data_IF_094864940354
#
_entry.id   IF_094864940354
#
_cell.length_a   1.000
_cell.length_b   1.000
_cell.length_c   1.000
_cell.angle_alpha   90.00
_cell.angle_beta   90.00
_cell.angle_gamma   90.00
#
_symmetry.space_group_name_H-M   'P 1'
#
loop_
_entity.id
_entity.type
_entity.pdbx_description
1 polymer ?
#
# COMPACT_ATOMS: atom_id res chain seq x y z
N UNK A 1 11.01 -3.11 17.61
CA UNK A 1 11.10 -2.78 16.13
C UNK A 1 9.85 -2.06 15.37
N UNK A 2 8.87 -1.36 16.60
CA UNK A 2 7.39 -0.66 16.19
C UNK A 2 7.78 0.67 15.71
N UNK A 3 9.42 1.56 15.92
CA UNK A 3 9.58 2.80 14.97
C UNK A 3 9.92 2.62 13.71
N UNK A 4 11.10 1.34 13.71
CA UNK A 4 11.15 1.40 12.51
C UNK A 4 9.91 0.50 11.17
N UNK A 5 9.41 -0.55 11.81
CA UNK A 5 7.59 -0.67 11.02
C UNK A 5 6.73 0.33 10.85
N UNK A 6 6.99 1.36 11.75
CA UNK A 6 6.24 2.62 11.78
C UNK A 6 7.14 3.74 10.82
N UNK A 7 8.05 3.98 10.38
CA UNK A 7 9.17 4.98 9.41
C UNK A 7 8.75 4.33 8.10
N UNK A 8 8.75 2.57 7.92
CA UNK A 8 8.80 1.95 6.67
C UNK A 8 7.07 1.97 5.91
N UNK A 9 5.97 2.13 6.87
CA UNK A 9 4.79 1.98 6.82
C UNK A 9 4.84 3.82 5.81
N UNK A 10 5.44 4.71 6.78
CA UNK A 10 4.90 6.15 6.53
C UNK A 10 5.86 6.34 5.10
N UNK A 11 7.29 5.40 4.75
CA UNK A 11 7.58 6.02 3.66
C UNK A 11 6.67 5.30 2.29
N UNK A 12 6.13 3.87 2.45
CA UNK A 12 5.47 3.04 1.84
C UNK A 12 4.16 3.99 1.42
N UNK A 13 3.62 4.58 2.37
CA UNK A 13 2.53 5.42 1.87
C UNK A 13 2.74 6.60 1.53
N UNK A 14 4.11 7.86 1.19
CA UNK A 14 4.55 8.59 0.47
C UNK A 14 4.78 8.14 -1.16
N UNK A 15 5.14 6.81 -0.94
CA UNK A 15 5.52 6.41 -2.32
C UNK A 15 4.10 6.00 -3.27
N UNK A 16 3.14 5.33 -2.48
CA UNK A 16 1.58 4.90 -3.12
C UNK A 16 1.09 6.04 -3.08
N UNK A 17 1.36 7.16 -2.42
CA UNK A 17 0.61 8.73 -2.74
C UNK A 17 0.99 9.55 -3.67
N UNK A 18 2.77 9.04 -4.05
CA UNK A 18 2.80 9.68 -5.30
C UNK A 18 2.51 8.89 -6.40
N UNK A 19 2.34 7.77 -6.22
CA UNK A 19 1.57 6.95 -7.99
C UNK A 19 0.28 7.39 -7.90
N UNK A 20 -0.59 7.24 -6.75
CA UNK A 20 -1.64 8.13 -6.95
C UNK A 20 -2.36 9.55 -7.49
N UNK A 21 -0.99 10.27 -7.18
CA UNK A 21 -1.11 11.61 -7.80
C UNK A 21 -0.47 11.30 -8.90
N UNK A 22 0.62 10.49 -9.50
CA UNK A 22 0.71 10.43 -10.77
C UNK A 22 -0.14 9.80 -11.69
N UNK A 23 -1.50 8.79 -11.14
CA UNK A 23 -2.74 8.11 -11.62
C UNK A 23 -3.26 9.63 -11.94
N UNK A 24 -3.84 10.41 -10.95
CA UNK A 24 -4.81 11.27 -10.97
C UNK A 24 -4.33 12.29 -12.20
N UNK A 25 -3.30 13.00 -11.95
CA UNK A 25 -2.93 13.93 -13.25
C UNK A 25 -2.91 13.34 -14.42
N UNK A 26 -2.72 12.02 -14.47
CA UNK A 26 -2.38 11.14 -15.99
C UNK A 26 -4.04 11.25 -16.48
N UNK A 27 -5.31 11.51 -15.74
CA UNK A 27 -6.50 11.49 -16.54
C UNK A 27 -7.35 10.09 -15.72
N UNK A 28 -6.75 9.75 -14.76
CA UNK A 28 -7.00 8.25 -14.42
C UNK A 28 -8.45 7.91 -13.67
N UNK A 29 -9.05 9.42 -13.25
CA UNK A 29 -10.63 9.27 -13.21
C UNK A 29 -11.51 9.32 -14.27
N UNK A 30 -10.56 9.79 -15.69
CA UNK A 30 -11.83 10.40 -16.55
C UNK A 30 -11.95 9.80 -17.74
N UNK A 31 -10.81 8.54 -17.75
CA UNK A 31 -10.58 7.61 -18.55
C UNK A 31 -12.19 6.46 -18.78
N UNK A 32 -12.98 6.70 -19.60
CA UNK A 32 -13.96 5.33 -19.87
C UNK A 32 -13.39 3.83 -19.56
N UNK A 33 -12.37 4.01 -19.91
CA UNK A 33 -11.77 2.49 -19.92
C UNK A 33 -10.68 3.00 -19.27
N UNK A 34 -10.48 2.18 -17.63
CA UNK A 34 -9.18 1.62 -17.06
C UNK A 34 -9.55 0.89 -16.30
N UNK A 35 -8.22 0.05 -16.45
CA UNK A 35 -8.47 -1.85 -15.50
C UNK A 35 -8.19 -1.63 -14.05
N UNK A 36 -8.38 -0.57 -13.49
CA UNK A 36 -8.21 -0.28 -12.06
C UNK A 36 -9.40 -0.05 -11.75
N UNK A 37 -9.95 -1.22 -10.59
CA UNK A 37 -11.15 -1.29 -9.94
C UNK A 37 -11.66 0.14 -9.51
N UNK A 38 -12.45 0.70 -9.17
CA UNK A 38 -12.26 2.51 -8.71
C UNK A 38 -12.68 1.84 -7.31
N UNK A 39 -12.94 1.25 -6.66
CA UNK A 39 -13.34 0.39 -5.22
C UNK A 39 -11.55 0.63 -4.84
N UNK A 40 -10.98 -0.44 -5.40
CA UNK A 40 -9.74 -0.67 -4.67
C UNK A 40 -8.74 0.22 -5.21
N UNK A 41 -8.89 1.34 -5.66
CA UNK A 41 -7.88 2.60 -5.79
C UNK A 41 -8.32 3.65 -4.82
N UNK A 42 -9.17 3.57 -4.47
CA UNK A 42 -9.49 3.99 -3.64
C UNK A 42 -9.62 3.61 -1.96
N UNK A 43 -10.00 2.51 -1.99
CA UNK A 43 -9.71 1.37 -1.23
C UNK A 43 -8.40 1.26 -0.49
N UNK A 44 -7.36 0.95 -1.48
CA UNK A 44 -6.16 0.80 -0.55
C UNK A 44 -5.50 1.70 -0.16
N UNK A 45 -5.46 2.99 -0.29
CA UNK A 45 -4.89 4.10 0.25
C UNK A 45 -5.62 4.28 1.87
N UNK A 46 -6.88 4.21 1.78
CA UNK A 46 -8.05 4.33 3.02
C UNK A 46 -7.59 3.50 3.87
N UNK A 47 -7.08 1.97 3.87
CA UNK A 47 -7.25 0.73 4.37
C UNK A 47 -5.54 1.55 4.65
N UNK A 48 -4.60 1.55 3.83
CA UNK A 48 -3.47 2.12 4.51
C UNK A 48 -3.16 3.15 5.50
N UNK A 49 -4.20 4.24 5.06
CA UNK A 49 -4.25 5.27 6.16
C UNK A 49 -5.25 4.60 7.52
N UNK A 50 -5.95 4.30 7.65
CA UNK A 50 -6.27 3.31 8.27
C UNK A 50 -5.75 2.63 9.30
N UNK A 51 -5.08 1.49 8.48
CA UNK A 51 -4.22 0.49 9.78
C UNK A 51 -2.67 1.69 10.51
N UNK A 52 -2.46 2.74 9.57
CA UNK A 52 -1.27 2.94 10.25
C UNK A 52 -1.73 4.19 11.12
N UNK A 53 -3.02 4.75 11.10
CA UNK A 53 -3.99 4.72 12.49
C UNK A 53 -4.05 3.73 13.78
N UNK A 54 -4.15 2.81 13.33
CA UNK A 54 -4.06 1.40 14.23
C UNK A 54 -2.69 1.38 14.79
N UNK A 55 -1.95 1.15 13.95
CA UNK A 55 -0.26 0.89 14.31
C UNK A 55 0.35 2.06 15.28
N UNK A 56 -0.23 3.39 14.96
CA UNK A 56 0.43 4.10 15.89
C UNK A 56 -0.36 4.34 17.35
N UNK A 57 -1.52 3.89 17.54
CA UNK A 57 -2.63 3.57 18.40
C UNK A 57 -1.64 2.21 19.20
N UNK A 58 -1.15 1.29 18.97
CA UNK A 58 0.02 0.52 19.39
C UNK A 58 1.29 0.87 19.50
N UNK A 59 1.75 1.61 19.03
CA UNK A 59 2.92 2.51 19.65
C UNK A 59 2.68 3.14 20.33
N UNK A 60 1.46 4.08 20.73
CA UNK A 60 1.22 4.96 22.20
C UNK A 60 0.68 3.92 23.46
N UNK A 61 0.22 2.90 23.05
CA UNK A 61 -0.41 1.87 24.09
C UNK A 61 0.38 1.19 24.57
N UNK A 62 0.73 0.18 24.01
CA UNK A 62 2.08 -0.24 23.53
C UNK A 62 0.82 -1.94 24.22
N UNK A 63 -0.35 -2.10 23.69
CA UNK A 63 -1.31 -3.12 23.46
C UNK A 63 -1.45 -3.82 22.34
N UNK A 64 -0.98 -5.11 22.82
CA UNK A 64 -0.98 -6.13 21.11
C UNK A 64 -1.73 -6.38 20.47
N UNK A 65 -3.11 -6.30 21.27
CA UNK A 65 -4.22 -6.48 19.90
C UNK A 65 -4.38 -5.36 18.97
N UNK A 66 -3.65 -3.91 19.25
CA UNK A 66 -3.63 -3.21 18.11
C UNK A 66 -2.34 -3.49 16.98
N UNK A 67 -1.56 -3.89 17.32
CA UNK A 67 -0.55 -4.43 16.70
C UNK A 67 -1.16 -5.94 15.82
N UNK A 68 -2.00 -6.47 16.55
CA UNK A 68 -2.51 -7.39 15.20
C UNK A 68 -3.96 -6.94 14.26
N UNK A 69 -4.75 -6.02 14.75
CA UNK A 69 -5.67 -5.45 13.97
C UNK A 69 -4.91 -4.65 12.87
N UNK A 70 -3.65 -3.73 13.54
CA UNK A 70 -3.07 -2.85 12.17
C UNK A 70 -2.17 -4.03 11.35
N UNK A 71 -1.86 -5.46 11.92
CA UNK A 71 -1.59 -6.34 10.80
C UNK A 71 -2.57 -7.17 9.96
N UNK A 72 -3.63 -7.31 10.53
CA UNK A 72 -4.70 -7.99 9.35
C UNK A 72 -5.29 -6.35 8.59
N UNK A 73 -4.91 -5.39 9.10
CA UNK A 73 -5.30 -4.50 8.26
C UNK A 73 -4.47 -4.15 7.12
N UNK A 74 -3.11 -4.27 7.19
CA UNK A 74 -2.26 -4.23 6.23
C UNK A 74 -2.12 -5.75 5.35
N UNK A 75 -2.68 -6.31 5.65
CA UNK A 75 -3.10 -8.03 4.85
C UNK A 75 -3.73 -7.21 3.89
N UNK A 76 -5.13 -6.72 3.96
CA UNK A 76 -5.88 -5.82 3.29
C UNK A 76 -5.38 -5.20 2.21
N UNK A 77 -4.40 -4.05 2.98
CA UNK A 77 -3.65 -3.37 2.09
C UNK A 77 -2.92 -4.23 0.93
N UNK A 78 -2.24 -4.90 1.35
CA UNK A 78 -1.23 -6.11 0.57
C UNK A 78 -2.36 -6.26 -0.80
N UNK A 79 -3.38 -7.53 -0.05
CA UNK A 79 -3.96 -7.91 -1.53
C UNK A 79 -4.86 -6.96 -2.15
N UNK A 80 -4.70 -5.93 -1.93
CA UNK A 80 -5.20 -4.45 -2.83
C UNK A 80 -4.35 -4.10 -3.99
N UNK A 81 -3.12 -3.60 -2.93
CA UNK A 81 -1.92 -3.74 -3.93
C UNK A 81 -1.47 -4.26 -5.02
N UNK A 82 -1.62 -5.66 -4.81
CA UNK A 82 -1.20 -6.60 -5.19
C UNK A 82 -2.04 -6.79 -6.67
N UNK A 83 -3.60 -6.68 -6.31
CA UNK A 83 -4.42 -6.55 -7.77
C UNK A 83 -3.97 -5.42 -8.44
N UNK A 84 -4.11 -4.12 -7.71
CA UNK A 84 -3.00 -3.11 -8.40
C UNK A 84 -2.05 -3.49 -9.27
N UNK A 85 -0.92 -4.18 -8.97
CA UNK A 85 0.25 -4.13 -9.47
C UNK A 85 0.07 -5.03 -10.51
N UNK A 86 -0.71 -6.49 -10.81
CA UNK A 86 -0.89 -7.66 -11.16
C UNK A 86 -1.66 -6.57 -12.71
N UNK A 87 -2.89 -5.91 -12.26
CA UNK A 87 -3.08 -5.17 -13.14
C UNK A 87 -2.41 -4.21 -14.31
N UNK A 88 -1.40 -3.38 -13.75
CA UNK A 88 -1.00 -2.54 -14.12
C UNK A 88 0.80 -3.40 -14.82
N UNK A 89 0.75 -4.71 -14.61
CA UNK A 89 2.02 -5.52 -15.10
C UNK A 89 1.05 -5.81 -16.62
N UNK A 90 0.20 -6.53 -16.40
CA UNK A 90 -0.29 -7.27 -17.84
C UNK A 90 -0.65 -6.22 -18.94
N UNK A 91 -1.07 -4.72 -18.30
CA UNK A 91 -1.64 -3.79 -19.18
C UNK A 91 0.09 -3.00 -19.55
N UNK A 92 0.94 -3.23 -19.04
CA UNK A 92 2.18 -2.56 -19.86
C UNK A 92 2.68 -2.98 -21.08
N UNK A 93 3.50 -2.53 -21.78
CA UNK A 93 4.09 -2.45 -22.79
C UNK A 93 3.30 -3.20 -24.12
N UNK A 94 1.95 -3.19 -23.95
CA UNK A 94 0.89 -3.74 -25.46
C UNK A 94 1.05 -2.30 -26.42
N UNK A 95 1.34 -2.96 -27.69
CA UNK A 95 0.58 -1.94 -28.80
C UNK A 95 -0.04 -1.18 -28.65
N UNK A 96 -1.41 -1.44 -28.06
CA UNK A 96 -2.47 -0.72 -27.53
C UNK A 96 -2.70 0.06 -26.49
N UNK A 97 -1.71 -0.41 -25.47
CA UNK A 97 -1.82 0.07 -23.97
C UNK A 97 -1.85 1.56 -23.63
N UNK A 98 -3.10 1.88 -23.66
CA UNK A 98 -3.96 3.34 -23.25
C UNK A 98 -4.53 3.42 -22.16
N UNK A 99 -3.90 4.25 -21.11
CA UNK A 99 -4.25 4.33 -19.66
C UNK A 99 -3.35 5.23 -18.83
N UNK A 100 -4.16 5.79 -18.23
CA UNK A 100 -2.53 7.09 -16.85
C UNK A 100 -2.35 5.79 -15.90
N UNK A 101 -2.10 4.38 -15.98
CA UNK A 101 -1.04 3.16 -15.13
C UNK A 101 -0.02 3.28 -16.17
N UNK A 102 0.35 3.81 -17.35
CA UNK A 102 1.25 3.44 -18.13
C UNK A 102 2.68 4.26 -17.49
N UNK A 103 1.76 5.90 -17.07
CA UNK A 103 2.51 6.73 -16.67
C UNK A 103 3.02 7.04 -15.74
N UNK A 104 3.19 5.55 -14.81
CA UNK A 104 3.85 4.81 -13.33
C UNK A 104 5.11 4.49 -13.72
N UNK A 105 6.39 5.16 -13.22
CA UNK A 105 7.41 4.87 -12.87
C UNK A 105 7.96 3.43 -12.71
N UNK A 106 8.28 2.60 -13.74
CA UNK A 106 8.68 1.06 -13.02
C UNK A 106 9.30 1.44 -11.59
N UNK A 107 10.86 2.15 -11.63
CA UNK A 107 10.95 2.20 -10.13
C UNK A 107 10.30 3.08 -8.71
N UNK A 108 9.42 3.58 -9.30
CA UNK A 108 8.77 4.10 -7.93
C UNK A 108 7.63 3.05 -7.55
N UNK A 109 7.37 2.39 -8.42
CA UNK A 109 6.41 0.55 -8.10
C UNK A 109 7.31 -0.65 -7.52
N UNK A 110 8.46 -0.35 -7.53
CA UNK A 110 9.26 -0.95 -7.31
C UNK A 110 9.67 -0.76 -5.74
N UNK A 111 9.64 0.21 -5.50
CA UNK A 111 10.41 1.02 -4.33
C UNK A 111 9.15 0.91 -3.53
N UNK A 112 7.87 1.23 -4.06
CA UNK A 112 7.11 0.56 -3.11
C UNK A 112 6.66 -0.61 -2.94
N UNK A 113 6.72 -1.36 -3.67
CA UNK A 113 6.74 -2.80 -3.32
C UNK A 113 7.62 -3.19 -2.61
N UNK A 114 8.70 -2.51 -2.58
CA UNK A 114 10.34 -3.35 -1.44
C UNK A 114 10.09 -2.93 -0.38
N UNK A 115 9.32 -1.36 0.29
CA UNK A 115 9.09 -0.96 1.16
C UNK A 115 8.23 -1.79 2.31
N UNK A 116 6.95 -1.84 0.95
CA UNK A 116 5.85 -2.54 1.24
C UNK A 116 5.97 -3.85 2.00
N UNK A 117 6.70 -4.52 1.67
CA UNK A 117 7.38 -6.00 2.29
C UNK A 117 8.33 -5.77 3.24
N UNK A 118 9.02 -4.87 3.49
CA UNK A 118 9.59 -4.55 4.68
C UNK A 118 8.92 -4.49 5.40
N UNK A 119 7.94 -3.31 5.27
CA UNK A 119 6.67 -3.25 6.44
C UNK A 119 5.80 -4.22 6.98
N UNK A 120 5.30 -4.92 6.27
CA UNK A 120 4.60 -6.39 6.94
C UNK A 120 5.81 -7.15 7.24
N UNK A 121 7.11 -7.93 6.99
CA UNK A 121 7.92 -7.80 7.83
C UNK A 121 7.88 -7.70 9.25
N UNK A 122 8.64 -6.21 9.40
CA UNK A 122 8.20 -5.64 10.67
C UNK A 122 7.35 -5.57 11.29
N UNK A 123 6.27 -5.38 11.05
CA UNK A 123 4.99 -5.69 11.61
C UNK A 123 4.83 -6.38 12.05
N UNK A 124 4.62 -7.96 11.49
CA UNK A 124 4.67 -8.56 11.71
C UNK A 124 5.62 -9.24 12.57
N UNK A 125 6.37 -9.14 12.56
CA UNK A 125 7.78 -9.55 13.69
C UNK A 125 7.47 -9.08 14.94
N UNK A 126 7.03 -7.63 14.77
CA UNK A 126 6.49 -6.50 16.37
C UNK A 126 5.45 -7.31 16.66
N UNK A 127 4.56 -7.68 16.18
CA UNK A 127 2.95 -8.38 16.44
C UNK A 127 3.31 -9.73 17.11
N UNK A 128 4.14 -10.38 16.64
CA UNK A 128 4.81 -11.84 17.00
C UNK A 128 5.51 -11.43 18.57
N UNK A 129 6.01 -10.51 18.60
CA UNK A 129 7.32 -10.20 20.05
C UNK A 129 5.92 -9.97 21.11
N UNK A 130 5.36 -8.86 20.76
CA UNK A 130 4.55 -8.20 22.05
C UNK A 130 3.23 -9.31 22.33
N UNK A 131 2.49 -10.39 20.79
CA UNK A 131 1.62 -11.14 21.50
C UNK A 131 2.57 -12.65 22.22
N UNK A 132 3.42 -12.57 22.95
CA UNK A 132 4.10 -13.50 23.60
C UNK A 132 4.81 -12.60 25.08
N UNK A 133 4.40 -11.74 25.28
CA UNK A 133 4.77 -10.98 26.35
C UNK A 133 3.28 -10.71 26.79
#
# INVERSE_FOLDING_TARGET
MEYAALGAWIIAAVAGGYLLVVWLVNGGRSTKVTRFPRLVVAGHPLSAVAGLVVWIAYVVTGNAAYAWVAFAALLVVIFQGLLLFTRWLVGRGGRHARGAEQAFPAAAVAVHGAVAVVTFVLVFLTAMEVGRA
#
